data_IF_114061790983
#
_entry.id   IF_114061790983
#
_cell.length_a   1.000
_cell.length_b   1.000
_cell.length_c   1.000
_cell.angle_alpha   90.00
_cell.angle_beta   90.00
_cell.angle_gamma   90.00
#
_symmetry.space_group_name_H-M   'P 1'
#
loop_
_entity.id
_entity.type
_entity.pdbx_description
1 polymer ?
#
# COMPACT_ATOMS: atom_id res chain seq x y z
N UNK A 1 -7.13 -38.11 -71.33
CA UNK A 1 -7.63 -37.41 -70.00
C UNK A 1 -6.84 -37.59 -68.79
N UNK A 2 -6.34 -36.16 -68.92
CA UNK A 2 -5.16 -36.00 -67.40
C UNK A 2 -5.74 -35.48 -66.87
N UNK A 3 -6.01 -35.78 -65.61
CA UNK A 3 -6.35 -35.58 -64.37
C UNK A 3 -5.50 -34.79 -63.64
N UNK A 4 -6.17 -33.56 -63.46
CA UNK A 4 -5.00 -32.48 -62.53
C UNK A 4 -5.65 -32.77 -60.58
N UNK A 5 -4.22 -33.05 -59.80
CA UNK A 5 -5.02 -32.82 -58.86
C UNK A 5 -4.73 -31.64 -58.30
N UNK A 6 -5.24 -31.33 -57.70
CA UNK A 6 -5.34 -29.82 -56.81
C UNK A 6 -5.28 -30.10 -55.43
N UNK A 7 -4.13 -29.62 -54.84
CA UNK A 7 -3.57 -29.92 -53.35
C UNK A 7 -4.19 -28.35 -52.58
N UNK A 8 -5.04 -28.56 -52.02
CA UNK A 8 -5.22 -27.36 -51.19
C UNK A 8 -4.36 -27.58 -49.91
N UNK A 9 -3.96 -26.08 -49.75
CA UNK A 9 -3.29 -26.14 -48.25
C UNK A 9 -4.15 -25.66 -47.50
N UNK A 10 -4.62 -26.09 -46.67
CA UNK A 10 -5.55 -25.38 -45.47
C UNK A 10 -4.64 -24.51 -45.20
N UNK A 11 -4.82 -23.39 -44.67
CA UNK A 11 -4.26 -22.30 -43.46
C UNK A 11 -5.09 -22.25 -42.54
N UNK A 12 -4.22 -22.97 -41.40
CA UNK A 12 -4.95 -23.30 -39.93
C UNK A 12 -3.95 -22.10 -39.80
N UNK A 13 -5.27 -20.67 -39.28
CA UNK A 13 -5.46 -20.11 -38.55
C UNK A 13 -5.38 -20.16 -36.98
N UNK A 14 -3.90 -19.96 -36.62
CA UNK A 14 -3.60 -20.08 -35.13
C UNK A 14 -4.50 -19.16 -34.93
N UNK A 15 -5.52 -19.22 -34.06
CA UNK A 15 -6.23 -17.60 -33.20
C UNK A 15 -4.87 -17.79 -31.95
N UNK A 16 -4.28 -16.85 -31.52
CA UNK A 16 -3.55 -16.47 -30.76
C UNK A 16 -4.65 -15.90 -29.79
N UNK A 17 -5.10 -16.82 -29.05
CA UNK A 17 -5.74 -16.07 -27.68
C UNK A 17 -4.58 -15.22 -26.78
N UNK A 18 -4.52 -14.27 -26.78
CA UNK A 18 -3.87 -12.59 -26.20
C UNK A 18 -4.42 -12.90 -25.10
N UNK A 19 -3.75 -14.03 -24.00
CA UNK A 19 -4.65 -13.90 -22.46
C UNK A 19 -4.46 -12.37 -22.20
N UNK A 20 -5.78 -11.96 -22.15
CA UNK A 20 -5.79 -10.77 -21.14
C UNK A 20 -5.39 -11.11 -19.81
N UNK A 21 -4.22 -10.98 -19.30
CA UNK A 21 -4.31 -11.22 -17.90
C UNK A 21 -5.25 -10.46 -17.07
N UNK A 22 -5.68 -11.47 -15.86
CA UNK A 22 -6.32 -10.80 -15.17
C UNK A 22 -5.95 -9.69 -14.05
N UNK A 23 -6.74 -8.25 -14.14
CA UNK A 23 -6.69 -7.43 -13.30
C UNK A 23 -6.09 -7.73 -11.79
N UNK A 24 -4.78 -7.79 -11.61
CA UNK A 24 -4.58 -8.15 -10.31
C UNK A 24 -5.45 -7.33 -8.92
N UNK A 25 -6.06 -7.95 -8.26
CA UNK A 25 -6.54 -6.84 -6.71
C UNK A 25 -5.22 -6.22 -6.18
N UNK A 26 -5.87 -4.94 -5.48
CA UNK A 26 -5.03 -4.58 -5.12
C UNK A 26 -5.38 -4.38 -3.45
N UNK A 27 -4.80 -5.01 -2.80
CA UNK A 27 -4.72 -5.46 -0.98
C UNK A 27 -3.86 -4.51 -0.10
N UNK A 28 -4.49 -4.71 1.37
CA UNK A 28 -3.54 -3.87 2.40
C UNK A 28 -2.30 -4.72 2.02
N UNK A 29 -1.22 -4.29 2.93
CA UNK A 29 -0.06 -5.23 2.67
C UNK A 29 0.87 -5.63 2.04
N UNK A 30 0.11 -5.62 0.53
CA UNK A 30 1.01 -5.46 -0.88
C UNK A 30 1.89 -4.21 -1.28
N UNK A 31 3.18 -4.73 -1.65
CA UNK A 31 3.74 -3.42 -2.23
C UNK A 31 3.62 -2.73 -3.36
N UNK A 32 3.96 -1.05 -3.15
CA UNK A 32 3.87 0.01 -4.31
C UNK A 32 4.97 0.58 -4.23
N UNK A 33 5.60 1.75 -5.21
CA UNK A 33 6.16 2.37 -5.87
C UNK A 33 5.79 3.53 -6.65
N UNK A 34 5.94 4.73 -5.72
CA UNK A 34 5.31 6.05 -6.35
C UNK A 34 6.32 6.78 -6.80
N UNK A 35 7.70 6.09 -6.96
CA UNK A 35 8.80 6.94 -7.27
C UNK A 35 9.49 5.68 -8.18
N UNK A 36 10.21 5.83 -9.40
CA UNK A 36 10.87 5.08 -10.31
C UNK A 36 12.29 4.61 -9.01
N UNK A 37 12.60 5.51 -8.50
CA UNK A 37 13.92 5.78 -7.96
C UNK A 37 14.13 4.80 -5.85
N UNK A 38 12.60 4.58 -5.10
CA UNK A 38 12.14 3.99 -4.38
C UNK A 38 12.18 3.08 -3.64
N UNK A 39 13.10 2.60 -2.60
CA UNK A 39 12.86 1.18 -2.33
C UNK A 39 11.49 0.40 -2.47
N UNK A 40 10.57 1.29 -2.58
CA UNK A 40 9.14 1.08 -2.68
C UNK A 40 8.38 0.84 -1.03
N UNK A 41 7.45 1.33 -1.10
CA UNK A 41 6.29 1.06 0.33
C UNK A 41 4.88 -0.08 0.02
N UNK A 42 4.84 0.20 1.07
CA UNK A 42 3.64 -1.06 1.44
C UNK A 42 1.89 -0.33 1.12
N UNK A 43 0.96 -0.91 0.31
CA UNK A 43 -0.56 -0.13 0.14
C UNK A 43 -0.69 -0.10 1.94
N UNK A 44 -1.37 0.33 2.66
CA UNK A 44 -1.86 0.68 4.13
C UNK A 44 -3.54 -0.04 4.04
N UNK A 45 -4.23 0.82 3.09
CA UNK A 45 -5.86 0.36 2.86
C UNK A 45 -5.92 0.96 1.55
N UNK A 46 -7.18 0.37 1.37
CA UNK A 46 -7.75 0.21 -0.17
C UNK A 46 -9.35 0.59 0.04
N UNK A 47 -9.85 1.55 -0.81
CA UNK A 47 -11.13 2.38 -0.77
C UNK A 47 -11.69 2.43 -2.11
N UNK A 48 -12.84 3.32 -1.95
CA UNK A 48 -13.64 3.81 -3.30
C UNK A 48 -13.40 5.24 -2.99
N UNK A 49 -13.35 6.14 -4.24
CA UNK A 49 -13.66 7.59 -4.02
C UNK A 49 -15.22 7.67 -4.15
N UNK A 50 -15.56 8.98 -3.84
CA UNK A 50 -17.07 9.58 -4.13
C UNK A 50 -17.91 9.09 -5.20
N UNK A 51 -17.05 8.81 -6.55
CA UNK A 51 -17.64 8.48 -7.69
C UNK A 51 -17.39 6.47 -7.94
N UNK A 52 -17.16 5.76 -6.76
CA UNK A 52 -16.91 4.58 -6.59
C UNK A 52 -16.07 4.11 -7.97
N UNK A 53 -14.92 4.96 -7.91
CA UNK A 53 -13.57 4.43 -8.29
C UNK A 53 -12.83 3.96 -7.55
N UNK A 54 -12.01 2.91 -7.97
CA UNK A 54 -11.10 2.45 -6.55
C UNK A 54 -9.78 3.52 -6.05
N UNK A 55 -9.69 3.19 -5.03
CA UNK A 55 -8.15 4.09 -4.88
C UNK A 55 -7.68 2.99 -3.87
N UNK A 56 -6.12 3.20 -3.38
CA UNK A 56 -5.06 2.74 -2.51
C UNK A 56 -4.67 4.19 -1.99
N UNK A 57 -4.08 3.63 -0.73
CA UNK A 57 -3.88 4.71 0.40
C UNK A 57 -2.09 3.72 0.84
N UNK A 58 -1.27 4.70 0.69
CA UNK A 58 0.21 4.57 1.18
C UNK A 58 0.54 5.82 1.99
N UNK A 59 1.89 5.45 2.41
CA UNK A 59 2.63 7.04 3.72
C UNK A 59 2.91 7.90 2.55
N UNK A 60 2.49 9.01 3.27
CA UNK A 60 2.74 10.29 1.90
C UNK A 60 3.97 10.67 1.48
N UNK A 61 5.26 10.13 2.74
CA UNK A 61 6.49 10.39 2.04
C UNK A 61 7.02 9.74 0.64
N UNK A 62 6.29 8.48 0.59
CA UNK A 62 6.40 7.79 -0.54
C UNK A 62 6.23 8.38 -1.70
N UNK A 63 5.55 9.58 -1.66
CA UNK A 63 5.07 10.12 -2.88
C UNK A 63 6.33 11.08 -2.79
N UNK A 64 7.43 11.35 -2.16
CA UNK A 64 8.42 12.26 -2.48
C UNK A 64 8.20 13.46 -2.79
N UNK A 65 8.95 14.16 -3.80
CA UNK A 65 8.58 15.79 -4.28
C UNK A 65 7.29 15.28 -5.19
N UNK A 66 6.63 14.45 -5.94
CA UNK A 66 5.57 14.71 -6.80
C UNK A 66 4.11 13.90 -5.95
N UNK A 67 3.65 14.91 -4.96
CA UNK A 67 2.27 15.08 -4.23
C UNK A 67 1.14 14.10 -5.36
N UNK A 68 1.20 15.17 -6.25
CA UNK A 68 -0.04 14.44 -7.70
C UNK A 68 0.88 13.96 -9.22
N UNK A 69 0.42 13.17 -9.44
CA UNK A 69 0.53 12.72 -11.17
C UNK A 69 1.95 11.96 -10.94
N UNK A 70 2.22 11.42 -10.26
CA UNK A 70 2.98 10.22 -10.09
C UNK A 70 2.62 9.19 -9.91
N UNK A 71 3.70 8.09 -10.89
CA UNK A 71 3.11 7.25 -11.77
C UNK A 71 2.90 5.68 -10.48
N UNK A 72 2.51 5.08 -10.14
CA UNK A 72 2.07 4.32 -8.86
C UNK A 72 2.46 2.63 -9.48
N UNK A 73 3.37 1.83 -9.16
CA UNK A 73 3.82 0.56 -9.86
C UNK A 73 3.59 -0.40 -8.12
N UNK A 74 3.17 -2.07 -8.94
CA UNK A 74 3.72 -2.95 -7.82
C UNK A 74 4.79 -4.09 -8.58
N UNK A 75 5.29 -4.81 -7.50
CA UNK A 75 6.24 -5.71 -8.05
C UNK A 75 5.53 -6.42 -9.22
N UNK A 76 4.86 -6.79 -9.06
CA UNK A 76 3.65 -7.66 -9.72
C UNK A 76 3.06 -7.38 -11.34
N UNK A 77 2.98 -6.13 -11.40
CA UNK A 77 2.45 -5.21 -12.57
C UNK A 77 3.72 -4.72 -13.56
N UNK A 78 3.19 -5.26 -14.96
CA UNK A 78 4.09 -4.57 -15.84
C UNK A 78 3.95 -3.51 -16.38
N UNK A 79 2.54 -2.71 -15.99
CA UNK A 79 2.56 -1.34 -16.24
C UNK A 79 2.00 -0.52 -15.16
N UNK A 80 1.95 0.61 -15.12
CA UNK A 80 1.24 1.69 -13.94
C UNK A 80 0.16 0.99 -13.24
N UNK A 81 0.16 0.43 -12.39
CA UNK A 81 -1.49 0.15 -11.16
C UNK A 81 -2.36 1.59 -11.12
N UNK A 82 -1.53 2.94 -11.48
CA UNK A 82 -2.35 4.10 -10.72
C UNK A 82 -1.70 4.97 -10.99
N UNK A 83 -2.42 6.40 -10.58
CA UNK A 83 -1.06 7.87 -10.36
C UNK A 83 -1.58 8.26 -8.80
N UNK A 84 -0.74 8.84 -8.01
CA UNK A 84 -1.04 9.52 -7.04
C UNK A 84 -1.69 11.14 -7.34
N UNK A 85 -2.90 10.94 -6.66
CA UNK A 85 -3.85 12.63 -6.50
C UNK A 85 -3.93 13.05 -5.36
N UNK A 86 -3.05 12.60 -4.29
CA UNK A 86 -3.15 13.90 -3.38
C UNK A 86 -2.11 13.13 -2.59
N UNK A 87 -1.27 13.87 -1.25
CA UNK A 87 -0.46 12.90 -0.59
C UNK A 87 -0.22 14.67 0.31
N UNK A 88 0.35 14.02 2.04
CA UNK A 88 0.60 15.36 3.07
C UNK A 88 2.07 14.46 3.32
N UNK A 89 2.04 15.58 4.14
CA UNK A 89 3.80 15.15 4.48
C UNK A 89 3.89 13.99 5.45
N UNK A 90 5.58 13.88 6.27
CA UNK A 90 5.05 13.43 7.58
C UNK A 90 5.15 14.08 8.76
N UNK A 91 5.01 15.50 8.56
CA UNK A 91 4.44 16.49 9.44
C UNK A 91 3.30 16.87 10.08
N UNK A 92 2.30 15.66 9.25
CA UNK A 92 0.91 15.84 9.07
C UNK A 92 0.45 14.68 8.98
N UNK A 93 -0.45 14.37 8.46
CA UNK A 93 -1.11 13.09 8.49
C UNK A 93 -0.41 11.75 7.61
N UNK A 94 0.82 12.25 6.96
CA UNK A 94 1.55 11.52 6.23
C UNK A 94 1.03 10.02 5.53
N UNK A 95 -0.10 10.60 4.63
CA UNK A 95 -0.58 9.70 3.58
C UNK A 95 -0.79 10.09 2.30
N UNK A 96 -0.44 9.18 1.52
CA UNK A 96 -0.65 9.51 -0.12
C UNK A 96 -1.92 8.75 -0.66
N UNK A 97 -2.73 9.05 -1.47
CA UNK A 97 -3.96 8.45 -2.15
C UNK A 97 -3.28 8.32 -3.89
N UNK A 98 -3.52 6.82 -3.95
CA UNK A 98 -3.51 6.64 -5.86
C UNK A 98 -4.76 6.23 -6.11
N UNK A 99 -5.34 6.59 -7.23
CA UNK A 99 -6.23 6.52 -8.17
C UNK A 99 -5.55 5.10 -9.24
N UNK A 100 -6.62 4.01 -8.99
CA UNK A 100 -6.00 2.53 -9.40
C UNK A 100 -7.02 3.42 -10.61
N UNK A 101 -6.12 2.56 -11.61
CA UNK A 101 -6.51 2.81 -13.10
C UNK A 101 -7.12 1.22 -13.42
N UNK A 102 -7.17 0.27 -12.72
CA UNK A 102 -7.29 -1.18 -12.88
C UNK A 102 -7.84 -2.02 -11.60
N UNK A 103 -8.11 -3.33 -11.88
CA UNK A 103 -8.32 -4.38 -10.51
C UNK A 103 -9.28 -3.93 -9.68
N UNK A 104 -9.95 -5.10 -9.39
CA UNK A 104 -11.00 -4.67 -7.89
C UNK A 104 -10.09 -4.33 -6.94
N UNK A 105 -10.86 -3.71 -5.92
CA UNK A 105 -10.55 -3.58 -4.42
C UNK A 105 -11.43 -3.62 -3.21
N UNK A 106 -11.54 -4.11 -2.15
CA UNK A 106 -12.65 -4.58 -1.38
C UNK A 106 -12.46 -3.15 -0.45
N UNK A 107 -13.37 -2.31 -0.05
CA UNK A 107 -13.07 -1.05 1.20
C UNK A 107 -12.79 -1.79 2.37
N UNK A 108 -11.41 -1.42 2.73
CA UNK A 108 -10.46 -1.75 3.83
C UNK A 108 -11.52 -1.50 5.27
N UNK A 109 -11.57 -2.42 6.37
CA UNK A 109 -12.38 -1.83 7.87
C UNK A 109 -11.68 -1.51 8.19
N UNK A 110 -11.91 0.21 8.20
CA UNK A 110 -11.23 1.15 9.47
C UNK A 110 -12.15 1.16 11.07
N UNK A 111 -10.87 1.37 11.48
CA UNK A 111 -11.07 1.66 13.22
C UNK A 111 -10.83 2.39 14.01
N UNK A 112 -11.02 3.08 14.75
CA UNK A 112 -10.42 3.51 16.16
C UNK A 112 -9.48 2.72 16.78
N UNK A 113 -8.16 2.98 17.43
CA UNK A 113 -7.06 2.28 18.16
C UNK A 113 -8.19 2.04 19.27
N UNK A 114 -7.72 0.46 19.65
CA UNK A 114 -7.64 0.56 21.27
C UNK A 114 -6.62 1.29 22.56
N UNK A 115 -6.91 0.51 23.42
CA UNK A 115 -5.61 1.31 24.48
C UNK A 115 -4.36 0.82 24.83
N UNK A 116 -4.04 1.96 25.03
CA UNK A 116 -2.12 0.93 25.33
C UNK A 116 -1.75 -0.39 26.09
N UNK A 117 -1.32 -1.11 25.53
CA UNK A 117 -0.58 -2.81 26.02
C UNK A 117 -1.02 -3.53 24.60
N UNK A 118 -2.29 -3.41 24.05
CA UNK A 118 -3.03 -4.23 23.24
C UNK A 118 -1.78 -4.52 22.17
N UNK A 119 -2.24 -5.64 22.07
CA UNK A 119 -1.20 -6.61 20.82
C UNK A 119 -1.78 -5.80 19.10
N UNK A 120 -1.24 -5.50 18.41
CA UNK A 120 -1.17 -5.03 17.01
C UNK A 120 -0.45 -5.96 16.05
N UNK A 121 -1.00 -5.65 14.66
CA UNK A 121 0.60 -6.17 14.21
C UNK A 121 0.25 -5.57 12.92
N UNK A 122 1.59 -5.42 12.38
CA UNK A 122 1.59 -4.95 11.16
C UNK A 122 1.85 -5.63 9.94
N UNK A 123 1.57 -5.28 8.41
CA UNK A 123 1.80 -6.34 7.34
C UNK A 123 2.48 -5.42 6.26
N UNK A 124 3.89 -5.61 6.37
CA UNK A 124 4.76 -4.45 5.10
C UNK A 124 5.34 -5.60 4.02
N UNK A 125 5.27 -5.10 3.08
CA UNK A 125 6.43 -6.06 2.19
C UNK A 125 7.72 -6.52 2.05
N UNK A 126 8.86 -5.53 3.53
CA UNK A 126 9.95 -6.22 3.75
C UNK A 126 9.71 -6.74 4.89
N UNK A 127 9.36 -6.87 6.00
CA UNK A 127 9.00 -7.79 7.09
C UNK A 127 8.17 -8.54 7.25
N UNK A 128 6.69 -8.79 6.27
CA UNK A 128 5.67 -9.29 6.05
C UNK A 128 5.18 -8.88 7.40
N UNK A 129 4.10 -9.85 8.03
CA UNK A 129 3.71 -9.66 9.58
C UNK A 129 4.77 -9.60 10.62
N UNK A 130 4.73 -8.84 11.15
CA UNK A 130 5.30 -8.20 13.20
C UNK A 130 4.40 -7.75 13.81
N UNK A 131 4.43 -8.30 14.83
CA UNK A 131 3.06 -7.95 16.16
C UNK A 131 3.86 -7.46 17.26
N UNK A 132 3.03 -6.46 17.84
CA UNK A 132 3.78 -5.79 19.33
C UNK A 132 2.84 -5.18 20.02
N UNK A 133 3.38 -4.61 21.26
CA UNK A 133 2.16 -3.76 21.84
C UNK A 133 2.19 -2.43 21.13
N UNK A 134 0.81 -2.04 21.16
CA UNK A 134 0.70 -0.25 21.65
C UNK A 134 1.13 0.04 22.53
N UNK A 135 1.98 1.05 22.91
CA UNK A 135 2.79 1.85 23.30
C UNK A 135 2.34 3.43 24.08
N UNK A 136 1.45 3.77 22.78
CA UNK A 136 0.86 5.22 23.05
C UNK A 136 0.09 5.30 21.76
N UNK A 137 -1.22 6.39 22.10
CA UNK A 137 -2.12 6.66 21.30
C UNK A 137 -2.31 8.27 21.28
N UNK A 138 -2.49 9.13 21.08
CA UNK A 138 -2.86 10.56 20.65
C UNK A 138 -3.91 10.72 19.50
N UNK A 139 -4.46 12.10 19.65
CA UNK A 139 -5.55 12.23 18.41
C UNK A 139 -5.48 11.63 16.84
N UNK A 140 -4.03 12.09 16.75
CA UNK A 140 -3.59 11.29 15.31
C UNK A 140 -3.04 10.46 15.22
N UNK A 141 -2.14 10.13 16.43
CA UNK A 141 -1.03 8.69 15.97
C UNK A 141 -1.72 7.40 17.07
N UNK A 142 -1.05 5.94 16.60
CA UNK A 142 -0.55 5.31 17.62
C UNK A 142 0.86 4.86 17.19
N UNK A 143 0.97 4.75 18.40
CA UNK A 143 3.20 4.37 18.41
C UNK A 143 2.82 2.65 19.17
N UNK A 144 3.74 1.81 18.81
CA UNK A 144 3.49 0.57 19.03
C UNK A 144 5.18 0.14 18.39
N UNK A 145 5.21 -1.25 19.56
CA UNK A 145 6.86 -1.85 19.49
C UNK A 145 6.74 -2.84 18.73
N UNK A 146 7.31 -3.03 17.52
CA UNK A 146 7.10 -4.04 16.69
C UNK A 146 8.35 -3.80 15.42
N UNK A 147 9.18 -5.11 15.04
CA UNK A 147 10.02 -5.12 13.68
C UNK A 147 9.18 -4.60 12.63
N UNK A 148 10.48 -3.54 12.15
CA UNK A 148 10.05 -3.02 10.56
C UNK A 148 11.39 -3.47 9.59
N UNK A 149 11.12 -2.91 8.61
CA UNK A 149 12.33 -1.97 7.53
C UNK A 149 11.92 -1.12 6.77
N UNK A 150 12.96 -0.42 6.47
CA UNK A 150 12.61 0.61 5.30
C UNK A 150 12.35 -0.03 3.88
N UNK A 151 10.80 -0.10 3.70
CA UNK A 151 10.23 -0.11 2.75
C UNK A 151 9.21 -0.79 3.23
N UNK A 152 8.80 -0.68 4.53
CA UNK A 152 7.49 -1.00 5.02
C UNK A 152 6.58 0.16 5.25
N UNK A 153 7.10 1.58 5.20
CA UNK A 153 6.31 2.54 4.91
C UNK A 153 4.72 2.52 4.36
N UNK A 154 4.06 2.95 4.53
CA UNK A 154 2.69 3.17 4.44
C UNK A 154 1.89 1.46 4.89
N UNK A 155 2.14 0.50 5.49
CA UNK A 155 1.87 -0.89 5.77
C UNK A 155 0.98 -0.90 6.90
N UNK A 156 -0.71 -1.64 6.61
CA UNK A 156 -1.33 -1.67 7.75
C UNK A 156 -0.81 -1.75 8.74
N UNK A 157 -1.55 -1.21 10.03
CA UNK A 157 -1.58 -1.83 11.37
C UNK A 157 -2.84 -2.05 11.48
N UNK A 158 -3.21 -3.57 12.27
CA UNK A 158 -3.88 -4.49 12.41
C UNK A 158 -4.36 -4.37 13.66
N UNK A 159 -5.63 -4.49 14.48
CA UNK A 159 -6.05 -4.76 15.51
C UNK A 159 -6.81 -6.55 15.63
N UNK A 160 -7.30 -6.60 16.82
CA UNK A 160 -7.01 -8.36 16.95
C UNK A 160 -8.83 -8.58 16.36
N UNK A 161 -9.56 -7.32 15.99
CA UNK A 161 -10.68 -7.45 15.18
C UNK A 161 -10.45 -7.76 13.89
N UNK A 162 -9.32 -7.37 13.30
CA UNK A 162 -9.44 -7.18 11.92
C UNK A 162 -9.46 -5.75 11.12
N UNK A 163 -9.52 -4.65 12.11
CA UNK A 163 -9.93 -3.18 11.72
C UNK A 163 -8.15 -3.11 11.40
N UNK A 164 -7.72 -2.08 10.23
CA UNK A 164 -6.76 -0.87 9.95
C UNK A 164 -6.91 -0.02 11.15
N UNK A 165 -5.93 0.34 11.65
CA UNK A 165 -6.55 1.83 12.96
C UNK A 165 -4.93 2.57 12.53
N UNK A 166 -3.90 2.28 11.48
CA UNK A 166 -2.93 3.22 11.27
C UNK A 166 -2.62 2.82 9.75
N UNK A 167 -1.61 3.74 9.62
CA UNK A 167 -0.14 3.16 8.60
C UNK A 167 0.86 3.22 8.92
N UNK A 168 2.01 2.56 8.24
CA UNK A 168 3.20 3.10 9.42
C UNK A 168 3.61 3.86 8.30
N UNK A 169 4.45 4.82 9.26
CA UNK A 169 5.09 6.71 9.01
C UNK A 169 6.75 6.11 9.42
N UNK A 170 7.01 6.24 10.25
CA UNK A 170 8.56 6.25 11.10
C UNK A 170 8.49 5.68 11.85
N UNK A 171 9.58 5.40 12.20
CA UNK A 171 10.25 5.19 13.78
C UNK A 171 10.72 6.47 14.54
N UNK A 172 10.05 6.34 16.11
CA UNK A 172 10.16 6.97 17.04
C UNK A 172 11.76 7.43 18.06
N UNK A 173 12.33 6.22 17.51
CA UNK A 173 13.56 6.10 18.07
C UNK A 173 14.70 7.40 18.17
N UNK A 174 14.89 7.76 18.88
CA UNK A 174 16.34 8.30 19.18
C UNK A 174 17.45 7.75 18.71
N UNK A 175 17.28 6.83 17.68
CA UNK A 175 18.36 6.35 17.07
C UNK A 175 18.92 6.92 16.03
N UNK A 176 20.75 6.98 16.05
CA UNK A 176 21.39 7.08 14.78
C UNK A 176 21.25 6.59 13.71
N UNK A 177 20.91 7.13 12.31
CA UNK A 177 20.87 5.87 11.11
C UNK A 177 21.56 4.90 11.29
N UNK A 178 22.66 4.25 11.99
CA UNK A 178 23.50 3.05 11.79
C UNK A 178 22.39 2.07 12.71
N UNK A 179 21.68 3.01 13.78
CA UNK A 179 21.53 1.97 14.81
C UNK A 179 19.75 2.01 14.49
N UNK A 180 19.34 2.51 13.33
CA UNK A 180 18.30 2.12 12.92
C UNK A 180 17.88 1.20 11.72
N UNK A 181 19.47 1.31 10.73
CA UNK A 181 19.59 0.25 10.11
C UNK A 181 20.17 -1.27 10.69
N UNK A 182 21.06 -0.80 11.91
CA UNK A 182 20.93 -2.40 12.53
C UNK A 182 20.15 -3.63 12.94
N UNK A 183 19.08 -2.24 13.58
CA UNK A 183 17.75 -2.85 14.11
C UNK A 183 16.87 -3.44 13.53
N UNK A 184 16.87 -2.41 12.18
CA UNK A 184 15.78 -3.43 10.91
C UNK A 184 16.42 -4.57 10.31
N UNK A 185 17.70 -4.84 9.85
CA UNK A 185 18.60 -5.59 9.24
C UNK A 185 18.48 -7.30 10.49
N UNK A 186 18.42 -6.72 12.00
CA UNK A 186 18.52 -7.96 12.72
C UNK A 186 16.81 -8.36 13.58
N UNK A 187 15.71 -7.60 12.79
CA UNK A 187 14.59 -7.52 13.14
C UNK A 187 14.53 -7.15 14.32
N UNK A 188 15.14 -6.29 14.91
CA UNK A 188 14.66 -6.07 16.38
C UNK A 188 13.29 -4.94 16.64
N UNK A 189 12.73 -5.45 17.19
CA UNK A 189 11.44 -4.30 17.46
C UNK A 189 11.72 -2.85 17.89
N UNK A 190 11.15 -1.84 17.36
CA UNK A 190 11.58 -0.73 17.20
C UNK A 190 10.26 -0.01 17.50
N UNK A 191 10.21 1.31 18.58
CA UNK A 191 9.05 2.22 18.36
C UNK A 191 8.43 2.88 16.76
N UNK A 192 7.68 2.50 16.94
CA UNK A 192 7.28 2.76 15.26
C UNK A 192 5.73 4.08 15.10
N UNK A 193 5.62 5.06 14.34
CA UNK A 193 4.65 5.65 14.80
C UNK A 193 3.80 5.63 13.10
N UNK A 194 2.04 5.24 13.51
CA UNK A 194 1.56 5.23 12.55
C UNK A 194 0.87 6.35 12.75
N UNK A 195 0.38 6.96 11.66
CA UNK A 195 -0.90 7.75 11.85
C UNK A 195 -2.14 7.11 11.69
N UNK A 196 -3.63 7.61 12.26
CA UNK A 196 -4.39 6.86 12.68
C UNK A 196 -5.48 6.68 11.31
N UNK A 197 -5.97 5.68 10.81
CA UNK A 197 -6.27 5.53 9.87
C UNK A 197 -7.85 6.42 9.80
N UNK A 198 -8.52 6.01 10.75
CA UNK A 198 -10.08 7.17 11.00
C UNK A 198 -9.75 8.31 11.04
N UNK A 199 -8.30 8.93 11.32
CA UNK A 199 -8.24 10.37 10.51
C UNK A 199 -7.52 10.71 9.56
N UNK A 200 -6.97 9.54 8.98
CA UNK A 200 -6.98 9.96 7.28
C UNK A 200 -8.22 9.67 6.83
N UNK A 201 -9.22 9.17 6.96
CA UNK A 201 -10.78 8.93 6.39
C UNK A 201 -11.00 10.28 6.61
N UNK A 202 -11.22 10.86 7.57
CA UNK A 202 -11.66 11.69 8.22
C UNK A 202 -11.29 13.18 7.15
N UNK A 203 -9.63 13.47 6.99
CA UNK A 203 -9.47 14.24 6.47
C UNK A 203 -9.43 13.93 4.51
N UNK A 204 -9.54 12.56 4.27
CA UNK A 204 -10.01 12.21 2.97
C UNK A 204 -11.41 12.97 2.58
N UNK A 205 -12.18 12.43 3.14
CA UNK A 205 -14.16 12.95 3.26
C UNK A 205 -13.90 14.60 3.09
N UNK A 206 -13.45 15.14 4.22
CA UNK A 206 -12.92 16.33 4.09
C UNK A 206 -12.99 17.23 2.86
N UNK A 207 -11.53 16.26 1.85
CA UNK A 207 -11.63 16.65 0.84
C UNK A 207 -12.35 15.67 -0.59
N UNK A 208 -12.87 15.13 -0.21
CA UNK A 208 -13.87 14.46 -1.23
C UNK A 208 -12.93 13.73 -2.19
N UNK A 209 -12.04 12.84 -1.41
CA UNK A 209 -11.61 11.91 -1.73
C UNK A 209 -12.20 10.39 -1.74
N UNK A 210 -12.48 9.94 -0.61
CA UNK A 210 -13.06 8.62 -0.37
C UNK A 210 -14.48 9.20 -0.02
N UNK A 211 -15.31 7.85 -0.40
CA UNK A 211 -16.53 7.84 0.17
C UNK A 211 -17.08 7.88 1.40
#
# INVERSE_FOLDING_TARGET
>A
MTARTFTTVAAVVMLSVLGVGAAHAVTPGQDVRLAQIEWGCTIGFTAHDPRGRPIAITAGHCAGDSYVGGEAYTSAAAAPIGRTIAATSIQDLDYAVIALAHGPVDDTPIGAPGPTGQTVCKVGRMTGRTCGPVVAVTDTEVVAKLALFPGDSGSPLIDRRGLVIGILSRTDEHATPAQTWSAALTRRPQLATFPRADRIVDAMRARHLIR
#
